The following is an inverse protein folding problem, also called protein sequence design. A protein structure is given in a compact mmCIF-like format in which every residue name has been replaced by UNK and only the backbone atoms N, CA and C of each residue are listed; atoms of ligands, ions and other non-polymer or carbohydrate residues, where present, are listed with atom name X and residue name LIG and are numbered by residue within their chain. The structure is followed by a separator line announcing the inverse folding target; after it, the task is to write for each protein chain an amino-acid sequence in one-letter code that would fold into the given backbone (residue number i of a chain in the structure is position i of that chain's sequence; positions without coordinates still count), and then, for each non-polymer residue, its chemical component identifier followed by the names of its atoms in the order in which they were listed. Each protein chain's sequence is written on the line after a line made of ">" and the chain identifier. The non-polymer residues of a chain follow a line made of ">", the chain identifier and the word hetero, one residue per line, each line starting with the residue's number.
data_IF_360817198116
#
_entry.id   IF_360817198116
#
_cell.length_a   1.000
_cell.length_b   1.000
_cell.length_c   1.000
_cell.angle_alpha   90.00
_cell.angle_beta   90.00
_cell.angle_gamma   90.00
#
_symmetry.space_group_name_H-M   'P 1'
#
loop_
_entity.id
_entity.type
_entity.pdbx_description
1 polymer ?
#
# COMPACT_ATOMS: atom_id res chain seq x y z
N UNK A 1 3.23 2.34 8.89
CA UNK A 1 2.35 1.73 8.04
C UNK A 1 3.46 0.59 8.21
N UNK A 2 3.01 -0.49 7.52
CA UNK A 2 3.93 -1.62 7.87
C UNK A 2 3.89 -2.87 6.64
N UNK A 3 4.97 -3.75 5.91
CA UNK A 3 4.41 -4.64 4.84
C UNK A 3 3.57 -5.00 5.01
N UNK A 4 2.83 -5.83 5.89
CA UNK A 4 1.85 -6.69 6.31
C UNK A 4 0.51 -5.67 6.26
N UNK A 5 0.76 -4.80 6.75
CA UNK A 5 -0.85 -3.98 6.51
C UNK A 5 -0.85 -3.25 5.06
N UNK A 6 -0.18 -3.32 4.39
CA UNK A 6 -0.15 -2.77 2.96
C UNK A 6 -0.92 -3.83 1.94
N UNK A 7 -0.51 -5.48 2.18
CA UNK A 7 -1.10 -6.38 1.98
C UNK A 7 -2.96 -6.61 1.04
N UNK A 8 -3.51 -5.76 1.59
CA UNK A 8 -4.83 -5.65 1.66
C UNK A 8 -4.73 -4.85 0.32
N UNK A 9 -3.93 -3.21 0.38
CA UNK A 9 -3.99 -2.90 -1.51
C UNK A 9 -3.33 -3.46 -2.38
N UNK A 10 -3.97 -4.55 -2.86
CA UNK A 10 -3.72 -5.78 -3.64
C UNK A 10 -4.24 -5.30 -5.35
N UNK A 11 -4.18 -4.08 -6.22
CA UNK A 11 -4.54 -3.74 -7.62
C UNK A 11 -4.06 -5.02 -8.70
N UNK A 12 -5.29 -5.34 -9.37
CA UNK A 12 -5.26 -6.37 -10.57
C UNK A 12 -4.90 -5.63 -11.66
N UNK A 13 -4.39 -6.73 -12.37
CA UNK A 13 -3.94 -6.14 -14.13
C UNK A 13 -5.16 -5.38 -14.50
N UNK A 14 -6.51 -6.23 -14.81
CA UNK A 14 -8.05 -6.14 -15.44
C UNK A 14 -8.60 -4.71 -14.59
N UNK A 15 -8.07 -4.35 -12.93
CA UNK A 15 -8.82 -2.74 -12.52
C UNK A 15 -7.71 -1.61 -13.08
N UNK A 16 -6.28 -1.94 -13.36
CA UNK A 16 -6.13 -1.11 -13.59
C UNK A 16 -5.97 -0.63 -15.36
N UNK A 17 -6.12 -1.97 -16.36
CA UNK A 17 -6.77 -1.85 -17.58
C UNK A 17 -8.02 -0.47 -17.74
N UNK A 18 -8.75 -1.24 -16.94
CA UNK A 18 -10.35 -0.70 -16.87
C UNK A 18 -10.32 0.85 -16.16
N UNK A 19 -10.03 1.10 -15.07
CA UNK A 19 -9.73 1.85 -14.47
C UNK A 19 -8.69 3.28 -14.81
N UNK A 20 -8.01 2.91 -15.31
CA UNK A 20 -6.50 3.95 -15.81
C UNK A 20 -6.47 4.11 -17.10
N UNK A 21 -5.70 2.69 -17.66
CA UNK A 21 -6.46 2.89 -19.29
C UNK A 21 -6.82 2.64 -19.92
N UNK A 22 -8.12 2.43 -19.99
CA UNK A 22 -9.59 2.97 -20.76
C UNK A 22 -9.54 3.91 -20.10
N UNK A 23 -9.76 5.08 -19.74
CA UNK A 23 -9.55 6.53 -18.84
C UNK A 23 -9.46 7.42 -19.87
N UNK A 24 -10.23 8.38 -20.37
CA UNK A 24 -9.77 9.66 -21.42
C UNK A 24 -8.33 10.53 -21.02
N UNK A 25 -7.84 10.34 -19.69
CA UNK A 25 -6.78 11.08 -19.03
C UNK A 25 -5.13 10.33 -19.67
N UNK A 26 -4.43 11.23 -20.38
CA UNK A 26 -2.86 10.72 -20.24
C UNK A 26 -2.13 10.12 -19.55
N UNK A 27 -2.24 10.54 -18.19
CA UNK A 27 -1.86 9.95 -16.48
C UNK A 27 -2.50 8.58 -16.66
N UNK A 28 -3.45 8.67 -16.94
CA UNK A 28 -4.01 7.20 -16.91
C UNK A 28 -3.57 6.02 -17.79
N UNK A 29 -3.54 6.22 -19.20
CA UNK A 29 -2.59 6.02 -20.14
C UNK A 29 -1.05 5.65 -19.18
N UNK A 30 -0.05 6.54 -19.12
CA UNK A 30 1.48 6.71 -18.52
C UNK A 30 1.42 6.08 -17.35
N UNK A 31 0.10 5.80 -16.36
CA UNK A 31 0.65 4.84 -15.26
C UNK A 31 0.43 3.25 -15.59
N UNK A 32 -0.87 3.30 -16.14
CA UNK A 32 -1.09 1.84 -16.80
C UNK A 32 0.12 1.27 -17.53
N UNK A 33 0.86 1.88 -18.09
CA UNK A 33 2.13 1.65 -19.26
C UNK A 33 3.10 1.06 -17.99
N UNK A 34 3.63 1.90 -17.33
CA UNK A 34 4.48 2.35 -16.61
C UNK A 34 4.92 0.95 -15.75
N UNK A 35 3.33 0.68 -14.95
CA UNK A 35 3.03 -0.35 -14.24
C UNK A 35 3.16 -1.83 -14.75
N UNK A 36 2.85 -1.81 -15.85
CA UNK A 36 2.35 -2.75 -16.90
C UNK A 36 3.39 -4.17 -16.73
N UNK A 37 4.69 -3.99 -16.64
CA UNK A 37 6.19 -4.84 -16.31
C UNK A 37 5.38 -5.49 -14.93
N UNK A 38 5.25 -4.81 -14.08
CA UNK A 38 5.24 -5.22 -12.89
C UNK A 38 3.89 -6.06 -12.79
N UNK A 39 2.93 -6.38 -13.15
CA UNK A 39 2.01 -7.64 -13.67
C UNK A 39 2.49 -9.01 -14.16
N UNK A 40 3.56 -8.29 -15.10
CA UNK A 40 4.37 -9.68 -15.43
C UNK A 40 5.30 -10.22 -14.40
N UNK A 41 6.11 -9.48 -13.40
CA UNK A 41 7.05 -9.81 -13.04
C UNK A 41 6.50 -10.83 -11.50
N UNK A 42 5.09 -10.32 -11.40
CA UNK A 42 4.56 -10.85 -10.18
C UNK A 42 3.67 -12.39 -10.32
N UNK A 43 3.41 -11.88 -11.23
CA UNK A 43 2.99 -13.43 -12.44
C UNK A 43 3.90 -14.26 -12.82
N UNK A 44 4.95 -14.20 -13.07
CA UNK A 44 6.15 -14.97 -12.71
C UNK A 44 6.79 -15.45 -12.00
N UNK A 45 6.77 -14.76 -11.06
CA UNK A 45 7.47 -15.19 -9.73
C UNK A 45 6.72 -15.32 -8.42
N UNK A 46 5.37 -15.32 -8.29
CA UNK A 46 4.57 -15.76 -7.75
C UNK A 46 3.37 -15.55 -7.79
N UNK A 47 2.71 -16.03 -9.20
CA UNK A 47 1.53 -16.17 -9.93
C UNK A 47 0.12 -15.69 -9.20
N UNK A 48 0.49 -14.43 -8.96
CA UNK A 48 -0.48 -13.21 -8.77
C UNK A 48 -0.46 -12.14 -10.22
N UNK A 49 -1.98 -12.47 -10.30
CA UNK A 49 -2.42 -11.49 -11.54
C UNK A 49 -2.78 -9.89 -10.49
N UNK A 50 -1.89 -9.49 -9.63
CA UNK A 50 -1.75 -7.92 -9.42
C UNK A 50 -0.39 -7.97 -8.87
N UNK A 51 -0.22 -6.94 -8.15
CA UNK A 51 0.45 -6.48 -6.96
C UNK A 51 -0.11 -5.68 -5.95
N UNK A 52 0.78 -5.91 -4.90
CA UNK A 52 0.32 -4.67 -3.43
C UNK A 52 1.31 -3.56 -3.82
N UNK A 53 0.30 -2.19 -2.87
CA UNK A 53 0.74 -0.97 -3.39
C UNK A 53 1.32 -0.06 -2.33
N UNK A 54 2.44 -1.22 -1.96
CA UNK A 54 2.63 -0.75 -0.30
C UNK A 54 3.37 1.30 0.25
N UNK A 55 4.00 1.77 -1.40
CA UNK A 55 3.79 2.97 -1.21
C UNK A 55 3.04 3.60 -1.49
N UNK A 56 1.56 3.33 -2.16
CA UNK A 56 1.12 4.25 -2.34
C UNK A 56 0.14 4.50 -0.65
N UNK A 57 -0.11 3.21 -0.41
CA UNK A 57 -0.98 2.90 1.10
C UNK A 57 -0.06 3.74 2.06
N UNK A 58 1.36 4.18 2.30
CA UNK A 58 2.14 4.64 2.83
C UNK A 58 1.87 6.32 2.51
N UNK A 59 1.95 7.02 1.39
CA UNK A 59 1.30 8.58 0.90
C UNK A 59 -0.14 8.52 1.36
N UNK A 60 -1.25 7.64 0.80
CA UNK A 60 -2.34 7.74 1.52
C UNK A 60 -2.69 8.01 2.96
N UNK A 61 -2.02 7.14 3.67
CA UNK A 61 -2.17 7.47 5.22
C UNK A 61 -1.71 8.73 5.41
N UNK A 62 -0.39 9.19 5.01
CA UNK A 62 -0.02 10.99 4.71
C UNK A 62 -0.69 11.61 4.29
N UNK A 63 -1.68 11.58 3.33
CA UNK A 63 -2.18 12.55 2.96
C UNK A 63 -3.85 12.37 2.95
N UNK A 64 -4.35 11.50 3.35
CA UNK A 64 -5.27 11.27 4.17
C UNK A 64 -5.52 10.42 4.94
N UNK A 65 -5.43 10.36 6.18
CA UNK A 65 -5.55 9.42 7.69
C UNK A 65 -7.29 9.08 7.76
N UNK A 66 -8.05 9.75 7.18
CA UNK A 66 -9.21 9.50 7.31
C UNK A 66 -9.49 7.87 6.49
N UNK A 67 -9.26 7.73 5.61
CA UNK A 67 -9.17 6.48 5.03
C UNK A 67 -8.67 4.55 5.99
N UNK A 68 -8.08 5.49 6.93
CA UNK A 68 -7.33 4.32 8.10
C UNK A 68 -7.95 4.33 9.55
N UNK A 69 -7.89 3.05 9.81
CA UNK A 69 -8.04 2.73 11.46
C UNK A 69 -6.77 2.87 12.56
N UNK A 70 -6.29 3.67 13.34
CA UNK A 70 -5.53 3.72 14.11
C UNK A 70 -5.27 2.05 14.80
N UNK A 71 -4.49 1.97 15.04
CA UNK A 71 -3.85 0.81 15.50
C UNK A 71 -2.94 0.94 16.41
N UNK A 72 -3.03 1.52 17.45
CA UNK A 72 -1.40 1.55 18.31
C UNK A 72 -1.14 0.21 19.02
N UNK A 73 0.20 0.13 18.76
CA UNK A 73 0.49 -1.04 18.83
C UNK A 73 2.00 -1.23 19.39
N UNK A 74 2.16 -2.07 20.66
CA UNK A 74 3.80 -1.91 21.03
C UNK A 74 4.79 -3.33 20.48
N UNK A 75 5.45 -2.34 20.45
CA UNK A 75 7.03 -2.88 19.60
C UNK A 75 7.92 -2.88 20.46
N UNK A 76 8.61 -3.91 20.55
CA UNK A 76 9.77 -4.18 21.42
C UNK A 76 11.03 -4.78 20.19
N UNK A 77 11.96 -3.12 19.73
CA UNK A 77 12.93 -3.95 18.60
C UNK A 77 14.14 -3.95 19.58
N UNK A 78 14.56 -5.38 18.62
CA UNK A 78 16.18 -5.68 19.12
C UNK A 78 16.84 -5.93 18.05
N UNK A 79 18.28 -5.61 17.86
CA UNK A 79 19.05 -5.62 16.98
C UNK A 79 19.20 -6.90 16.40
N UNK A 80 18.85 -8.19 17.14
CA UNK A 80 18.97 -9.16 16.19
C UNK A 80 17.92 -9.53 15.21
N UNK A 81 16.69 -9.27 16.04
CA UNK A 81 15.75 -9.41 14.88
C UNK A 81 15.53 -8.22 14.08
N UNK A 82 16.07 -7.32 14.28
CA UNK A 82 16.27 -6.23 13.15
C UNK A 82 17.33 -6.55 12.13
N UNK A 83 18.17 -7.12 12.22
CA UNK A 83 18.74 -7.66 11.45
C UNK A 83 18.28 -8.64 10.05
N UNK A 84 17.27 -9.17 10.66
CA UNK A 84 16.76 -9.91 10.04
C UNK A 84 15.83 -9.53 9.43
N UNK A 85 15.04 -8.34 9.52
CA UNK A 85 13.70 -7.20 9.12
C UNK A 85 12.81 -7.61 9.57
N UNK A 86 13.05 -8.40 10.97
CA UNK A 86 11.98 -8.08 12.09
C UNK A 86 11.96 -7.11 12.53
N UNK A 87 10.42 -6.54 13.21
CA UNK A 87 9.92 -6.05 14.27
C UNK A 87 8.92 -6.69 14.91
N UNK A 88 9.26 -7.17 16.09
CA UNK A 88 8.41 -7.86 17.23
C UNK A 88 7.29 -7.06 18.01
N UNK A 89 6.45 -7.39 18.46
CA UNK A 89 5.76 -7.61 19.16
C UNK A 89 5.99 -7.55 20.87
N UNK A 90 5.85 -6.75 21.81
CA UNK A 90 5.55 -6.99 23.26
C UNK A 90 4.89 -8.48 23.56
N UNK A 91 5.32 -9.12 24.15
CA UNK A 91 4.51 -10.64 24.35
C UNK A 91 4.22 -10.60 26.10
N UNK A 92 5.25 -9.33 26.38
CA UNK A 92 4.97 -9.26 28.31
C UNK A 92 4.52 -8.19 28.39
N UNK A 93 4.34 -8.41 29.91
CA UNK A 93 3.70 -7.51 31.06
C UNK A 93 4.56 -7.07 31.78
N UNK A 94 5.24 -5.24 31.32
CA UNK A 94 5.97 -4.52 32.20
C UNK A 94 7.46 -4.99 30.97
N UNK A 95 7.46 -5.40 29.87
CA UNK A 95 8.53 -5.09 29.28
C UNK A 95 8.65 -3.77 28.80
N UNK A 96 10.28 -3.33 28.42
CA UNK A 96 10.11 -1.98 28.15
C UNK A 96 9.47 -2.06 26.59
N UNK A 97 8.66 -1.19 26.20
CA UNK A 97 8.01 -1.53 24.92
C UNK A 97 8.26 0.19 24.26
N UNK A 98 7.75 0.62 22.85
CA UNK A 98 7.69 1.79 22.50
C UNK A 98 6.26 1.10 21.81
N UNK A 99 5.55 2.45 22.16
CA UNK A 99 4.26 2.67 21.45
C UNK A 99 4.03 3.19 20.21
N UNK A 100 3.41 2.62 19.05
CA UNK A 100 3.57 3.38 17.65
C UNK A 100 2.31 3.04 17.02
N UNK A 101 2.74 3.75 16.13
CA UNK A 101 0.63 3.49 15.21
C UNK A 101 1.39 2.51 14.03
N UNK A 102 0.40 1.61 13.93
CA UNK A 102 0.62 0.76 12.92
C UNK A 102 -1.15 0.43 12.30
N UNK A 103 -1.13 1.70 11.32
CA UNK A 103 -2.45 1.79 10.65
C UNK A 103 -2.90 1.06 9.54
N UNK A 104 -4.32 0.43 9.49
CA UNK A 104 -4.49 -0.38 9.02
C UNK A 104 -5.70 0.37 7.77
N UNK A 105 -6.18 0.06 6.79
CA UNK A 105 -7.09 0.48 5.68
C UNK A 105 -7.97 0.32 6.48
N UNK A 106 -9.10 1.52 6.95
CA UNK A 106 -10.42 0.60 7.29
C UNK A 106 -11.28 0.16 6.40
N UNK A 107 -11.11 0.89 5.59
CA UNK A 107 -11.95 0.51 3.74
C UNK A 107 -11.53 0.08 2.38
N UNK A 108 -11.03 -1.13 2.27
CA UNK A 108 -10.29 -1.35 1.34
C UNK A 108 -10.70 -0.44 -0.43
N UNK A 109 -12.39 -0.59 -0.59
CA UNK A 109 -13.25 -0.25 -1.62
C UNK A 109 -12.72 1.69 -1.36
N UNK A 110 -13.14 2.09 -1.15
CA UNK A 110 -12.95 3.64 -0.47
C UNK A 110 -11.43 4.06 -0.66
N UNK A 111 -10.42 3.46 -0.09
CA UNK A 111 -9.38 3.73 -0.46
C UNK A 111 -8.83 3.37 -1.65
N UNK A 112 -9.10 2.56 -2.23
CA UNK A 112 -8.65 2.38 -3.66
C UNK A 112 -9.75 3.36 -4.55
N UNK A 113 -10.58 3.49 -3.86
CA UNK A 113 -11.77 4.41 -5.58
C UNK A 113 -10.53 6.09 -4.78
N UNK A 114 -10.22 6.15 -3.73
CA UNK A 114 -9.49 7.41 -3.54
C UNK A 114 -8.06 7.90 -4.09
N UNK A 115 -7.58 6.46 -4.24
CA UNK A 115 -6.30 6.50 -5.14
C UNK A 115 -6.58 6.54 -6.72
N UNK A 116 -7.57 6.04 -7.22
CA UNK A 116 -7.67 5.97 -9.05
C UNK A 116 -7.87 7.53 -9.04
N UNK A 117 -8.97 7.54 -8.15
CA UNK A 117 -9.35 9.60 -8.32
C UNK A 117 -8.23 10.30 -7.98
N UNK A 118 -7.23 10.05 -7.05
CA UNK A 118 -6.25 11.27 -7.05
C UNK A 118 -5.15 11.48 -8.30
N UNK A 119 -5.05 9.46 -9.36
CA UNK A 119 -3.72 9.53 -9.60
C UNK A 119 -4.55 10.54 -11.09
N UNK A 120 -5.88 9.86 -11.29
CA UNK A 120 -6.81 10.74 -12.57
C UNK A 120 -6.64 12.57 -12.49
N UNK A 121 -6.73 12.38 -11.35
CA UNK A 121 -6.95 13.89 -10.91
C UNK A 121 -5.83 14.90 -11.37
N UNK A 122 -4.61 14.12 -11.66
CA UNK A 122 -3.25 14.51 -11.57
C UNK A 122 -3.10 15.13 -13.60
N UNK A 123 -2.67 16.22 -13.33
CA UNK A 123 -2.13 17.09 -14.77
C UNK A 123 -1.03 16.60 -15.22
N UNK A 124 -0.70 15.73 -15.93
CA UNK A 124 0.33 15.27 -17.47
C UNK A 124 1.00 16.77 -18.00
N UNK A 125 0.17 17.33 -17.70
CA UNK A 125 0.37 18.53 -19.41
C UNK A 125 1.61 19.64 -18.84
N UNK A 126 1.48 19.97 -17.33
CA UNK A 126 2.27 20.97 -16.50
C UNK A 126 4.02 20.60 -17.00
#
# INVERSE_FOLDING_TARGET
>A
ITGNNCLDAFFTDQEFKSRLGASDRPIGHYISQKCSYWFENMMARFNLEGFHNWDVVAVAYFVNPSLFEDAPTNVTPNLEKLQRGLITHSTKQGELSNRINIPIIHNLTTFTDDVYEAWLNFDLTK
#
